data_IF_593794823241
#
_entry.id   IF_593794823241
#
_cell.length_a   1.000
_cell.length_b   1.000
_cell.length_c   1.000
_cell.angle_alpha   90.00
_cell.angle_beta   90.00
_cell.angle_gamma   90.00
#
_symmetry.space_group_name_H-M   'P 1'
#
loop_
_entity.id
_entity.type
_entity.pdbx_description
1 polymer ?
#
# COMPACT_ATOMS: atom_id res chain seq x y z
N UNK A 1 7.89 22.87 2.25
CA UNK A 1 7.60 22.47 3.96
C UNK A 1 8.04 21.48 4.58
N UNK A 2 9.13 21.32 5.04
CA UNK A 2 9.99 20.16 6.03
C UNK A 2 8.55 19.27 6.43
N UNK A 3 7.48 19.31 7.34
CA UNK A 3 6.99 18.51 7.77
C UNK A 3 6.06 17.70 6.24
N UNK A 4 5.70 18.72 5.46
CA UNK A 4 4.80 18.07 4.45
C UNK A 4 5.39 16.99 3.23
N UNK A 5 6.68 17.66 3.48
CA UNK A 5 7.83 16.61 3.01
C UNK A 5 8.03 15.23 3.22
N UNK A 6 7.72 15.57 4.86
CA UNK A 6 8.67 14.19 5.53
C UNK A 6 7.36 13.24 5.94
N UNK A 7 5.56 13.67 5.61
CA UNK A 7 4.39 13.32 5.37
C UNK A 7 4.10 12.41 3.95
N UNK A 8 4.90 12.81 3.25
CA UNK A 8 4.68 12.88 1.60
C UNK A 8 5.80 11.65 1.68
N UNK A 9 6.64 11.33 2.23
CA UNK A 9 7.84 10.40 1.84
C UNK A 9 7.59 9.29 3.23
N UNK A 10 7.06 9.29 3.86
CA UNK A 10 6.02 8.30 5.01
C UNK A 10 5.14 7.62 4.24
N UNK A 11 4.26 8.52 3.05
CA UNK A 11 3.34 7.46 2.95
C UNK A 11 3.58 6.57 1.23
N UNK A 12 5.19 7.46 0.29
CA UNK A 12 5.79 6.49 -0.18
C UNK A 12 6.07 5.12 0.54
N UNK A 13 6.85 5.29 1.37
CA UNK A 13 7.59 4.31 1.98
C UNK A 13 6.40 3.37 2.54
N UNK A 14 5.08 3.50 2.74
CA UNK A 14 4.00 2.59 3.33
C UNK A 14 3.45 1.89 2.23
N UNK A 15 3.73 2.87 0.90
CA UNK A 15 2.82 2.19 0.02
C UNK A 15 3.89 1.15 -0.87
N UNK A 16 5.41 1.29 -0.81
CA UNK A 16 6.16 0.40 -0.92
C UNK A 16 6.08 -0.99 -0.08
N UNK A 17 5.44 -0.94 1.08
CA UNK A 17 5.44 -1.62 1.96
C UNK A 17 4.28 -2.53 1.42
N UNK A 18 3.31 -1.94 1.41
CA UNK A 18 1.75 -2.90 1.03
C UNK A 18 2.31 -3.43 -0.41
N UNK A 19 2.99 -3.06 -1.33
CA UNK A 19 3.58 -3.93 -2.58
C UNK A 19 4.00 -4.76 -2.01
N UNK A 20 5.29 -4.97 -1.22
CA UNK A 20 6.39 -6.35 -0.51
C UNK A 20 4.96 -6.79 0.32
N UNK A 21 4.45 -6.49 1.03
CA UNK A 21 3.72 -7.67 1.52
C UNK A 21 2.49 -8.35 0.88
N UNK A 22 2.37 -7.79 -0.43
CA UNK A 22 1.26 -8.43 -1.18
C UNK A 22 2.56 -9.63 -2.12
N UNK A 23 3.32 -9.25 -2.22
CA UNK A 23 4.59 -10.11 -3.18
C UNK A 23 4.96 -10.89 -2.17
N UNK A 24 5.21 -11.02 -0.70
CA UNK A 24 5.65 -11.78 -0.24
C UNK A 24 4.72 -12.52 0.20
N UNK A 25 3.67 -12.72 0.05
CA UNK A 25 2.24 -13.37 0.38
C UNK A 25 2.15 -13.79 -0.51
N UNK A 26 2.64 -13.85 -1.92
CA UNK A 26 1.78 -14.43 -3.11
C UNK A 26 3.37 -14.77 -3.60
N UNK A 27 4.55 -15.11 -3.10
CA UNK A 27 5.46 -15.80 -3.44
C UNK A 27 6.00 -16.83 -2.98
N UNK A 28 6.50 -17.90 -3.95
CA UNK A 28 6.74 -18.94 -4.00
C UNK A 28 5.33 -19.83 -3.54
N UNK A 29 4.26 -19.73 -3.89
CA UNK A 29 2.69 -20.67 -3.41
C UNK A 29 2.86 -21.38 -5.00
N UNK A 30 2.76 -22.33 -4.56
CA UNK A 30 2.02 -23.43 -5.98
C UNK A 30 0.97 -23.10 -6.16
N UNK A 31 0.35 -23.57 -7.93
CA UNK A 31 -0.66 -23.11 -8.36
C UNK A 31 -2.08 -23.04 -7.50
N UNK A 32 -2.01 -23.76 -6.34
CA UNK A 32 -3.47 -24.02 -5.70
C UNK A 32 -3.38 -22.89 -4.93
N UNK A 33 -2.37 -22.93 -4.04
CA UNK A 33 -2.20 -22.05 -2.75
C UNK A 33 -2.56 -20.91 -3.47
N UNK A 34 -1.65 -20.43 -4.37
CA UNK A 34 -1.48 -19.13 -5.19
C UNK A 34 -3.18 -18.85 -5.38
N UNK A 35 -3.52 -19.67 -6.04
CA UNK A 35 -5.04 -19.31 -6.10
C UNK A 35 -5.95 -19.24 -4.98
N UNK A 36 -5.50 -19.66 -3.78
CA UNK A 36 -6.42 -18.80 -2.38
C UNK A 36 -6.03 -18.09 -1.90
N UNK A 37 -4.59 -18.03 -1.96
CA UNK A 37 -3.88 -16.79 -1.26
C UNK A 37 -3.99 -15.16 -1.83
N UNK A 38 -3.98 -15.67 -3.15
CA UNK A 38 -4.00 -14.29 -4.04
C UNK A 38 -4.79 -13.10 -4.09
N UNK A 39 -5.85 -13.80 -4.07
CA UNK A 39 -7.28 -12.93 -3.70
C UNK A 39 -7.31 -12.07 -2.58
N UNK A 40 -7.15 -12.57 -1.71
CA UNK A 40 -7.07 -12.14 -0.13
C UNK A 40 -6.00 -11.17 -0.18
N UNK A 41 -4.33 -11.48 -0.41
CA UNK A 41 -3.61 -10.31 -1.03
C UNK A 41 -4.02 -9.21 -1.83
N UNK A 42 -4.32 -9.68 -2.62
CA UNK A 42 -4.87 -8.39 -3.15
C UNK A 42 -5.70 -7.37 -2.77
N UNK A 43 -7.08 -7.80 -2.09
CA UNK A 43 -7.95 -7.22 -1.30
C UNK A 43 -7.08 -6.47 -0.59
N UNK A 44 -6.33 -6.80 0.39
CA UNK A 44 -5.65 -6.24 1.81
C UNK A 44 -4.61 -5.53 0.93
N UNK A 45 -4.42 -5.66 -0.56
CA UNK A 45 -3.00 -4.58 -1.38
C UNK A 45 -4.50 -3.33 -1.41
N UNK A 46 -5.47 -3.63 -1.83
CA UNK A 46 -6.04 -2.43 -2.29
C UNK A 46 -6.86 -1.74 -1.30
N UNK A 47 -7.17 -2.29 -0.04
CA UNK A 47 -7.37 -1.89 1.27
C UNK A 47 -6.56 -0.78 1.39
N UNK A 48 -5.08 -1.31 1.45
CA UNK A 48 -4.14 -0.60 1.93
C UNK A 48 -3.79 1.01 0.95
N UNK A 49 -3.83 0.41 -0.47
CA UNK A 49 -3.74 1.65 -1.38
C UNK A 49 -4.66 2.89 -1.16
N UNK A 50 -5.60 2.31 -0.76
CA UNK A 50 -7.15 3.46 -0.62
C UNK A 50 -6.80 3.90 0.50
N UNK A 51 -6.59 3.62 1.40
CA UNK A 51 -6.05 4.40 2.51
C UNK A 51 -5.14 5.48 2.52
N UNK A 52 -4.03 5.02 1.46
CA UNK A 52 -2.73 5.71 1.65
C UNK A 52 -3.50 7.04 0.31
N UNK A 53 -3.94 6.56 -0.43
CA UNK A 53 -4.36 7.42 -1.08
C UNK A 53 -5.30 8.88 -0.54
N UNK A 54 -6.61 8.11 -0.02
CA UNK A 54 -6.94 9.54 0.91
C UNK A 54 -6.01 10.30 1.93
N UNK A 55 -4.86 9.49 2.46
CA UNK A 55 -4.05 10.30 2.95
C UNK A 55 -3.26 11.46 2.22
N UNK A 56 -3.24 11.15 1.35
CA UNK A 56 -2.22 11.78 0.17
C UNK A 56 -3.12 12.94 0.17
N UNK A 57 -4.39 12.76 -0.31
CA UNK A 57 -5.38 13.96 -0.60
C UNK A 57 -5.70 14.89 0.24
N UNK A 58 -5.66 14.23 1.70
CA UNK A 58 -6.11 15.30 2.46
C UNK A 58 -4.74 16.35 3.40
N UNK A 59 -3.24 15.32 3.19
CA UNK A 59 -2.28 16.43 2.94
C UNK A 59 -2.10 17.45 1.85
N UNK A 60 -2.40 17.63 0.95
CA UNK A 60 -2.60 17.85 -0.84
C UNK A 60 -3.79 19.65 -0.53
N UNK A 61 -4.67 19.01 0.31
CA UNK A 61 -5.58 19.69 0.68
C UNK A 61 -5.05 21.08 2.07
N UNK A 62 -4.54 20.31 2.95
CA UNK A 62 -4.00 21.12 3.91
C UNK A 62 -2.57 21.95 3.54
N UNK A 63 -1.63 21.31 2.57
CA UNK A 63 -0.64 22.61 1.89
C UNK A 63 -1.42 23.55 0.55
N UNK A 64 -2.84 23.51 0.57
CA UNK A 64 -3.74 24.41 -0.41
C UNK A 64 -3.47 25.66 0.09
#
# INVERSE_FOLDING_TARGET
MAESRDAHELLLIEEADAWFEYLEATRGQGEVRYGEVEPWAWSRLRQRLRALKARRARLERQAA
#
